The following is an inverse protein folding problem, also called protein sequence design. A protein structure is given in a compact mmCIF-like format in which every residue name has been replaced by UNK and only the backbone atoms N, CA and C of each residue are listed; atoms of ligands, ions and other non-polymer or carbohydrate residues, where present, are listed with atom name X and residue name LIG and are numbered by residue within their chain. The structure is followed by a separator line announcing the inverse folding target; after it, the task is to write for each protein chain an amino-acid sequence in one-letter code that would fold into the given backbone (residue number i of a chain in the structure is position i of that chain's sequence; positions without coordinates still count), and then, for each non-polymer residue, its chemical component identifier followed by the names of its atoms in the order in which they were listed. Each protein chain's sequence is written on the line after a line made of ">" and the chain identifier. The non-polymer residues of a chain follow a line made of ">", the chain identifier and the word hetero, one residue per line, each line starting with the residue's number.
data_IF_275291401481
#
_entry.id   IF_275291401481
#
_cell.length_a   1.000
_cell.length_b   1.000
_cell.length_c   1.000
_cell.angle_alpha   90.00
_cell.angle_beta   90.00
_cell.angle_gamma   90.00
#
_symmetry.space_group_name_H-M   'P 1'
#
loop_
_entity.id
_entity.type
_entity.pdbx_description
1 polymer ?
#
# COMPACT_ATOMS: atom_id res chain seq x y z
N UNK A 1 -23.21 -6.04 -17.40
CA UNK A 1 -21.77 -5.31 -16.89
C UNK A 1 -22.12 -3.85 -16.67
N UNK A 2 -22.14 -3.44 -17.52
CA UNK A 2 -21.75 -2.00 -17.69
C UNK A 2 -22.78 -1.22 -16.37
N UNK A 3 -24.40 -1.85 -16.43
CA UNK A 3 -25.57 -1.31 -15.37
C UNK A 3 -24.57 -1.68 -14.01
N UNK A 4 -24.02 -2.97 -13.53
CA UNK A 4 -23.50 -3.49 -12.72
C UNK A 4 -22.58 -2.38 -12.05
N UNK A 5 -21.64 -1.71 -12.79
CA UNK A 5 -20.85 -1.19 -12.02
C UNK A 5 -20.74 0.40 -12.14
N UNK A 6 -22.01 0.75 -12.69
CA UNK A 6 -22.88 2.35 -12.61
C UNK A 6 -23.32 2.08 -11.19
N UNK A 7 -23.62 0.81 -10.44
CA UNK A 7 -24.87 0.87 -9.53
C UNK A 7 -23.75 0.76 -7.99
N UNK A 8 -22.88 0.01 -8.39
CA UNK A 8 -21.87 -0.13 -7.33
C UNK A 8 -20.50 1.09 -7.46
N UNK A 9 -20.40 2.14 -8.06
CA UNK A 9 -19.46 3.05 -7.84
C UNK A 9 -18.87 3.41 -6.59
N UNK A 10 -19.65 3.06 -5.46
CA UNK A 10 -19.55 3.20 -4.05
C UNK A 10 -18.33 2.58 -3.62
N UNK A 11 -18.53 1.03 -4.28
CA UNK A 11 -17.24 0.22 -4.08
C UNK A 11 -15.87 0.77 -4.32
N UNK A 12 -15.68 1.31 -5.22
CA UNK A 12 -14.49 2.49 -6.29
C UNK A 12 -14.06 2.99 -5.07
N UNK A 13 -14.97 3.89 -4.47
CA UNK A 13 -14.22 4.27 -3.49
C UNK A 13 -14.06 4.05 -2.11
N UNK A 14 -15.02 2.99 -1.63
CA UNK A 14 -14.00 2.58 -0.41
C UNK A 14 -12.98 1.84 -0.71
N UNK A 15 -12.81 0.96 -1.77
CA UNK A 15 -11.02 0.44 -2.37
C UNK A 15 -10.48 1.50 -2.40
N UNK A 16 -10.41 2.97 -3.27
CA UNK A 16 -9.57 3.64 -3.43
C UNK A 16 -9.02 4.22 -2.06
N UNK A 17 -10.37 4.60 -1.15
CA UNK A 17 -10.36 4.91 0.14
C UNK A 17 -9.30 4.37 1.19
N UNK A 18 -9.76 3.05 1.27
CA UNK A 18 -8.80 1.96 1.64
C UNK A 18 -7.25 1.87 1.35
N UNK A 19 -7.04 1.32 -0.29
CA UNK A 19 -5.89 1.35 -0.30
C UNK A 19 -4.80 2.53 -0.02
N UNK A 20 -5.17 3.93 -0.48
CA UNK A 20 -4.25 5.21 -0.94
C UNK A 20 -3.29 5.89 0.59
N UNK A 21 -4.09 5.68 2.10
CA UNK A 21 -3.44 5.42 3.38
C UNK A 21 -2.14 4.74 3.17
N UNK A 22 -2.76 3.21 3.04
CA UNK A 22 -1.77 2.28 3.10
C UNK A 22 -0.81 2.42 1.98
N UNK A 23 -0.67 2.52 0.92
CA UNK A 23 0.29 3.05 -0.78
C UNK A 23 0.94 3.95 -0.14
N UNK A 24 0.39 5.60 0.40
CA UNK A 24 1.45 6.47 1.18
C UNK A 24 2.30 6.68 1.66
N UNK A 25 1.79 5.93 2.84
CA UNK A 25 2.29 5.59 4.34
C UNK A 25 3.40 4.62 3.97
N UNK A 26 3.19 3.43 2.98
CA UNK A 26 4.03 2.17 2.88
C UNK A 26 5.28 2.87 2.19
N UNK A 27 4.81 3.49 0.69
CA UNK A 27 6.10 4.17 0.44
C UNK A 27 6.80 5.48 0.66
N UNK A 28 5.95 6.95 1.72
CA UNK A 28 6.90 7.16 1.97
C UNK A 28 7.79 7.07 3.24
N UNK A 29 7.37 5.79 3.76
CA UNK A 29 8.35 5.00 4.88
C UNK A 29 9.87 4.59 3.94
N UNK A 30 9.39 3.83 2.90
CA UNK A 30 10.33 3.11 1.69
C UNK A 30 11.20 4.33 0.97
N UNK A 31 10.90 5.58 0.47
CA UNK A 31 11.34 6.85 0.37
C UNK A 31 12.23 7.15 1.82
N UNK A 32 11.99 7.15 2.59
CA UNK A 32 12.57 7.93 4.11
C UNK A 32 13.23 7.21 4.05
N UNK A 33 13.41 5.36 4.20
CA UNK A 33 14.33 4.70 4.66
C UNK A 33 15.58 4.12 3.65
N UNK A 34 15.18 5.38 2.63
CA UNK A 34 16.35 5.02 1.05
C UNK A 34 16.14 3.60 0.43
N UNK A 35 15.35 2.64 1.21
CA UNK A 35 14.99 1.43 0.57
C UNK A 35 15.01 1.40 -1.29
N UNK A 36 15.25 1.73 -1.87
CA UNK A 36 15.09 1.26 -3.29
C UNK A 36 14.33 -0.18 -3.98
N UNK A 37 15.08 -0.89 -3.39
CA UNK A 37 14.12 -2.35 -3.78
C UNK A 37 12.59 -2.62 -2.83
N UNK A 38 12.42 -1.99 -1.62
CA UNK A 38 11.18 -2.03 -1.38
C UNK A 38 9.88 -0.86 -2.12
N UNK A 39 10.50 0.46 -2.29
CA UNK A 39 9.88 1.49 -3.05
C UNK A 39 9.51 1.27 -4.47
N UNK A 40 10.74 -0.16 -4.91
CA UNK A 40 9.92 -0.12 -6.37
C UNK A 40 9.14 -1.26 -5.93
N UNK A 41 9.30 -2.44 -5.37
CA UNK A 41 8.34 -3.40 -4.84
C UNK A 41 7.33 -2.82 -4.64
N UNK A 42 6.60 -2.13 -4.08
CA UNK A 42 5.45 -0.82 -3.75
C UNK A 42 5.16 -0.62 -4.24
N UNK A 43 6.00 0.01 -5.53
CA UNK A 43 5.39 0.60 -6.80
C UNK A 43 4.51 0.18 -7.84
N UNK A 44 5.24 -1.33 -8.01
CA UNK A 44 4.78 -2.29 -8.67
C UNK A 44 3.61 -3.12 -8.66
N UNK A 45 3.74 -3.91 -7.61
CA UNK A 45 2.91 -4.65 -6.35
C UNK A 45 1.83 -3.58 -6.20
N UNK A 46 0.68 -3.34 -6.92
CA UNK A 46 -0.68 -3.12 -6.88
C UNK A 46 -1.34 -4.22 -6.12
N UNK A 47 -0.81 -4.88 -4.83
CA UNK A 47 -1.48 -5.68 -4.07
C UNK A 47 -2.57 -5.45 -3.42
N UNK A 48 -3.77 -4.47 -3.51
CA UNK A 48 -4.56 -3.84 -2.71
C UNK A 48 -4.09 -3.25 -1.26
N UNK A 49 -2.89 -2.87 -0.91
CA UNK A 49 -2.60 -2.54 0.84
C UNK A 49 -1.75 -4.07 1.00
N UNK A 50 -2.14 -5.37 0.79
CA UNK A 50 -1.08 -6.16 1.33
C UNK A 50 0.54 -6.38 1.58
N UNK A 51 0.79 -6.15 0.48
CA UNK A 51 2.54 -5.91 0.29
C UNK A 51 2.63 -4.96 0.93
N UNK A 52 2.11 -3.54 1.29
CA UNK A 52 2.24 -2.02 2.13
C UNK A 52 2.31 -2.94 3.93
N UNK A 53 1.36 -3.23 4.25
CA UNK A 53 0.73 -3.95 5.06
C UNK A 53 2.15 -4.95 5.66
N UNK A 54 2.61 -6.01 4.62
CA UNK A 54 3.44 -6.58 5.23
C UNK A 54 4.99 -5.60 5.51
N UNK A 55 5.20 -5.26 4.60
CA UNK A 55 6.29 -3.92 4.74
C UNK A 55 6.55 -3.35 6.23
N UNK A 56 5.19 -2.80 6.21
CA UNK A 56 4.93 -2.05 7.62
C UNK A 56 5.01 -2.94 8.77
N UNK A 57 4.92 -3.94 9.25
CA UNK A 57 4.83 -5.11 10.38
C UNK A 57 6.26 -5.62 10.31
N UNK A 58 6.86 -5.72 9.12
CA UNK A 58 8.12 -6.74 9.18
C UNK A 58 9.23 -5.24 9.39
N UNK A 59 9.79 -4.24 8.61
CA UNK A 59 10.17 -3.36 9.09
C UNK A 59 10.06 -2.75 10.72
N UNK A 60 9.03 -2.81 11.58
CA UNK A 60 9.14 -2.47 12.64
C UNK A 60 9.87 -3.52 13.86
N UNK A 61 10.44 -4.36 13.10
CA UNK A 61 11.41 -5.42 13.54
C UNK A 61 12.84 -5.05 13.65
N UNK A 62 12.97 -4.36 12.57
CA UNK A 62 14.83 -4.49 12.19
C UNK A 62 15.34 -2.97 13.52
N UNK A 63 14.69 -2.23 13.88
CA UNK A 63 15.15 -0.78 14.76
C UNK A 63 15.53 -1.40 16.60
N UNK A 64 15.36 -2.22 16.88
CA UNK A 64 15.19 -2.97 18.16
C UNK A 64 17.33 -3.16 18.63
N UNK A 65 17.52 -3.56 17.18
CA UNK A 65 19.11 -4.03 17.49
C UNK A 65 20.02 -3.07 17.23
N UNK A 66 20.07 -1.87 17.67
CA UNK A 66 21.79 -1.01 17.35
C UNK A 66 22.02 -0.76 18.64
#
# INVERSE_FOLDING_TARGET
>A
MEQFLAENQWVLLLITAWVIPWKGVALWRAARASEKKWFIALLVLNTLAILEIIYIFFYGRKKDNQ
#
